data_IF_755421767679
#
_entry.id   IF_755421767679
#
_cell.length_a   1.000
_cell.length_b   1.000
_cell.length_c   1.000
_cell.angle_alpha   90.00
_cell.angle_beta   90.00
_cell.angle_gamma   90.00
#
_symmetry.space_group_name_H-M   'P 1'
#
loop_
_entity.id
_entity.type
_entity.pdbx_description
1 polymer ?
#
# COMPACT_ATOMS: atom_id res chain seq x y z
N UNK A 1 -31.23 -33.60 21.41
CA UNK A 1 -30.97 -32.41 20.97
C UNK A 1 -31.14 -32.21 19.68
N UNK A 2 -32.09 -31.80 18.78
CA UNK A 2 -32.47 -30.99 17.55
C UNK A 2 -31.65 -30.14 16.72
N UNK A 3 -30.51 -30.56 16.15
CA UNK A 3 -30.10 -29.41 15.22
C UNK A 3 -30.91 -28.80 14.03
N UNK A 4 -30.87 -27.46 14.75
CA UNK A 4 -31.54 -26.63 14.15
C UNK A 4 -30.68 -26.05 12.91
N UNK A 5 -30.74 -26.63 11.52
CA UNK A 5 -30.55 -26.34 10.12
C UNK A 5 -30.32 -24.92 10.04
N UNK A 6 -29.37 -24.12 9.97
CA UNK A 6 -29.23 -22.45 9.49
C UNK A 6 -30.06 -22.32 7.64
N UNK A 7 -31.33 -21.83 8.00
CA UNK A 7 -31.76 -21.46 6.72
C UNK A 7 -30.91 -19.49 5.57
N UNK A 8 -30.72 -19.77 4.75
CA UNK A 8 -30.03 -18.52 3.72
C UNK A 8 -31.42 -17.60 3.99
N UNK A 9 -32.79 -17.96 3.64
CA UNK A 9 -34.17 -17.52 3.39
C UNK A 9 -34.49 -16.50 4.87
N UNK A 10 -34.16 -17.14 6.13
CA UNK A 10 -34.23 -16.82 7.39
C UNK A 10 -33.11 -15.78 7.54
N UNK A 11 -31.92 -14.98 6.98
CA UNK A 11 -31.13 -14.11 6.92
C UNK A 11 -31.67 -12.74 6.84
N UNK A 12 -31.99 -11.86 8.24
CA UNK A 12 -32.39 -10.47 8.19
C UNK A 12 -31.31 -9.89 6.83
N UNK A 13 -32.55 -9.37 5.97
CA UNK A 13 -31.65 -7.96 5.52
C UNK A 13 -30.82 -7.21 6.24
N UNK A 14 -29.91 -7.10 6.23
CA UNK A 14 -29.56 -5.55 6.78
C UNK A 14 -29.63 -4.22 6.06
N UNK A 15 -30.58 -3.81 6.70
CA UNK A 15 -31.29 -2.24 6.10
C UNK A 15 -30.04 -1.52 6.61
N UNK A 16 -29.01 -1.10 6.30
CA UNK A 16 -27.75 -0.32 7.23
C UNK A 16 -28.14 1.02 6.78
N UNK A 17 -28.34 1.71 7.52
CA UNK A 17 -28.07 3.18 6.48
C UNK A 17 -27.11 3.84 6.72
N UNK A 18 -26.38 3.98 5.51
CA UNK A 18 -25.11 4.36 4.91
C UNK A 18 -25.36 5.67 4.87
N UNK A 19 -26.41 6.14 4.93
CA UNK A 19 -25.44 8.55 4.88
C UNK A 19 -24.84 8.53 6.28
N UNK A 20 -24.30 8.46 6.83
CA UNK A 20 -23.06 8.55 7.97
C UNK A 20 -21.85 8.01 7.56
N UNK A 21 -21.79 7.11 6.37
CA UNK A 21 -20.47 6.75 6.10
C UNK A 21 -19.93 7.55 4.37
N UNK A 22 -18.46 7.55 4.60
CA UNK A 22 -17.81 7.94 3.45
C UNK A 22 -17.21 6.95 3.14
N UNK A 23 -17.00 6.94 1.56
CA UNK A 23 -16.05 6.05 0.65
C UNK A 23 -14.27 6.21 1.67
N UNK A 24 -13.83 4.85 1.95
CA UNK A 24 -12.77 4.56 2.23
C UNK A 24 -11.22 5.33 1.57
N UNK A 25 -10.35 6.01 1.86
CA UNK A 25 -9.46 6.98 1.56
C UNK A 25 -8.20 6.58 2.35
N UNK A 26 -7.64 5.41 2.03
CA UNK A 26 -6.48 5.29 2.78
C UNK A 26 -5.23 6.69 3.30
N UNK A 27 -5.47 7.79 1.84
CA UNK A 27 -4.83 8.75 2.56
C UNK A 27 -4.91 9.56 3.63
N UNK A 28 -6.63 9.50 4.45
CA UNK A 28 -6.73 9.97 5.42
C UNK A 28 -6.07 9.65 6.69
N UNK A 29 -5.41 7.83 6.69
CA UNK A 29 -5.04 7.49 7.66
C UNK A 29 -3.15 7.59 8.19
N UNK A 30 -2.36 8.51 6.76
CA UNK A 30 -1.06 7.98 6.17
C UNK A 30 -0.71 9.27 6.83
N UNK A 31 -1.21 9.67 8.34
CA UNK A 31 -0.26 10.65 9.23
C UNK A 31 1.06 11.01 9.59
N UNK A 32 1.36 9.76 9.90
CA UNK A 32 2.76 9.26 10.27
C UNK A 32 3.44 8.35 9.77
N UNK A 33 5.02 8.41 10.01
CA UNK A 33 6.47 7.93 9.26
C UNK A 33 5.87 6.24 9.25
N UNK A 34 5.20 6.21 10.42
CA UNK A 34 5.52 4.44 11.04
C UNK A 34 4.52 3.85 10.02
N UNK A 35 3.27 4.92 9.88
CA UNK A 35 1.83 4.10 9.50
C UNK A 35 2.47 4.44 7.66
N UNK A 36 2.58 5.36 7.29
CA UNK A 36 3.43 4.79 6.05
C UNK A 36 4.51 4.31 5.52
N UNK A 37 5.31 3.89 6.57
CA UNK A 37 5.90 3.14 6.36
C UNK A 37 5.42 1.43 6.45
N UNK A 38 4.90 1.02 7.05
CA UNK A 38 4.24 -0.11 7.44
C UNK A 38 2.79 -0.43 5.90
N UNK A 39 2.30 1.00 5.36
CA UNK A 39 1.77 0.72 4.46
C UNK A 39 2.33 0.20 3.14
N UNK A 40 3.39 0.64 2.71
CA UNK A 40 3.93 0.91 1.32
C UNK A 40 4.90 -0.78 1.67
N UNK A 41 5.51 -1.10 2.77
CA UNK A 41 6.02 -2.44 3.32
C UNK A 41 4.88 -3.55 3.10
N UNK A 42 3.63 -3.65 3.52
CA UNK A 42 2.24 -4.21 2.82
C UNK A 42 1.98 -4.52 1.80
N UNK A 43 1.82 -3.16 1.14
CA UNK A 43 2.14 -3.21 -0.61
C UNK A 43 3.16 -4.04 -1.37
N UNK A 44 4.53 -3.98 -0.81
CA UNK A 44 5.10 -4.83 -1.54
C UNK A 44 4.80 -6.54 -1.55
N UNK A 45 3.82 -6.73 -0.73
CA UNK A 45 4.36 -8.23 -0.29
C UNK A 45 3.23 -8.91 -0.99
N UNK A 46 2.39 -7.89 -1.81
CA UNK A 46 1.80 -8.40 -3.43
C UNK A 46 2.66 -9.12 -4.55
N UNK A 47 3.89 -8.44 -4.17
CA UNK A 47 4.78 -8.68 -5.90
C UNK A 47 4.46 -8.47 -6.82
N UNK A 48 3.21 -7.00 -6.97
CA UNK A 48 2.81 -6.47 -8.03
C UNK A 48 2.77 -5.31 -8.04
N UNK A 49 3.86 -4.54 -8.61
CA UNK A 49 4.21 -2.71 -9.38
C UNK A 49 3.58 -2.13 -9.18
N UNK A 50 1.82 -2.79 -9.70
CA UNK A 50 0.83 -1.86 -10.12
C UNK A 50 0.52 -1.63 -8.26
N UNK A 51 0.16 -2.51 -7.37
CA UNK A 51 0.06 -2.39 -6.17
C UNK A 51 0.79 -1.23 -5.37
N UNK A 52 2.38 -1.32 -5.43
CA UNK A 52 3.20 -0.21 -4.74
C UNK A 52 2.87 1.07 -5.18
N UNK A 53 2.62 0.94 -6.60
CA UNK A 53 1.87 2.58 -7.64
C UNK A 53 1.12 3.34 -6.62
N UNK A 54 -0.05 2.63 -6.58
CA UNK A 54 -1.80 2.95 -6.07
C UNK A 54 -1.13 3.66 -4.49
N UNK A 55 -0.29 2.51 -3.71
CA UNK A 55 0.36 3.04 -2.54
C UNK A 55 1.39 4.07 -2.43
N UNK A 56 2.32 4.34 -3.27
CA UNK A 56 2.57 5.66 -3.64
C UNK A 56 2.16 6.71 -3.48
N UNK A 57 0.93 6.41 -4.61
CA UNK A 57 -0.06 7.86 -4.76
C UNK A 57 -0.88 7.94 -3.43
N UNK A 58 -1.15 7.14 -2.89
CA UNK A 58 -2.25 7.57 -1.33
C UNK A 58 -1.39 8.00 -0.35
N UNK A 59 0.16 7.55 -0.54
CA UNK A 59 0.93 9.01 0.55
C UNK A 59 0.88 9.88 0.01
N UNK A 60 1.29 9.89 -1.44
CA UNK A 60 1.73 11.21 -1.77
C UNK A 60 0.68 11.96 -1.93
N UNK A 61 -0.94 11.39 -1.78
CA UNK A 61 -1.83 12.25 -1.73
C UNK A 61 -2.02 12.57 -0.04
N UNK A 62 -1.57 12.34 0.84
CA UNK A 62 -1.37 12.46 2.27
C UNK A 62 -0.45 13.58 2.28
N UNK A 63 0.48 13.89 1.94
CA UNK A 63 1.71 14.47 2.22
C UNK A 63 1.33 15.71 1.07
N UNK A 64 0.10 15.91 0.26
CA UNK A 64 0.41 16.82 -1.33
C UNK A 64 0.74 15.99 -1.93
N UNK A 65 0.86 16.18 -3.00
CA UNK A 65 0.98 15.66 -4.46
C UNK A 65 2.26 16.68 -5.05
N UNK A 66 2.07 18.27 -5.51
CA UNK A 66 3.03 18.74 -5.24
C UNK A 66 4.30 19.22 -4.48
N UNK A 67 4.51 19.06 -2.89
CA UNK A 67 5.54 18.81 -2.33
C UNK A 67 6.38 17.60 -2.00
N UNK A 68 5.90 16.38 -3.00
CA UNK A 68 6.53 15.32 -3.24
C UNK A 68 6.84 15.12 -4.55
N UNK A 69 6.30 16.03 -5.72
CA UNK A 69 6.66 16.03 -6.94
C UNK A 69 8.36 17.23 -6.47
N UNK A 70 8.68 18.13 -6.15
CA UNK A 70 8.96 18.75 -5.65
C UNK A 70 10.08 18.50 -5.18
N UNK A 71 10.10 17.64 -3.98
CA UNK A 71 10.84 17.00 -3.23
C UNK A 71 11.84 15.89 -3.96
N UNK A 72 11.52 15.04 -4.86
CA UNK A 72 11.60 14.07 -5.72
C UNK A 72 12.48 14.63 -7.28
N UNK A 73 12.23 16.19 -7.13
CA UNK A 73 13.02 16.21 -8.33
C UNK A 73 12.30 16.15 -9.93
N UNK A 74 10.85 15.88 -10.05
CA UNK A 74 10.25 15.10 -11.18
C UNK A 74 8.87 16.31 -11.15
N UNK A 75 8.88 16.21 -12.76
CA UNK A 75 7.55 17.52 -12.50
C UNK A 75 5.94 16.46 -12.66
N UNK A 76 4.90 17.32 -11.71
CA UNK A 76 3.76 16.62 -11.92
C UNK A 76 3.38 15.80 -12.56
N UNK A 77 3.35 16.09 -14.21
CA UNK A 77 2.67 15.08 -14.77
C UNK A 77 3.34 13.60 -14.90
N UNK A 78 4.96 13.85 -14.89
CA UNK A 78 5.79 12.73 -14.96
C UNK A 78 5.45 11.72 -13.57
N UNK A 79 5.06 12.43 -12.64
CA UNK A 79 4.26 11.86 -10.82
C UNK A 79 2.97 11.11 -11.41
N UNK A 80 2.09 11.85 -12.08
CA UNK A 80 0.95 11.40 -12.07
C UNK A 80 1.09 10.07 -13.48
N UNK A 81 1.54 10.42 -14.03
CA UNK A 81 1.71 8.85 -14.96
C UNK A 81 2.28 7.71 -14.42
N UNK A 82 3.36 8.21 -13.66
CA UNK A 82 4.25 7.22 -12.78
C UNK A 82 3.33 6.34 -11.80
N UNK A 83 2.61 6.85 -11.11
CA UNK A 83 1.66 6.74 -9.99
C UNK A 83 0.00 6.21 -11.08
N UNK A 84 -0.22 6.44 -11.94
CA UNK A 84 -1.39 5.92 -12.53
C UNK A 84 -0.64 4.33 -13.15
N UNK A 85 0.25 3.69 -13.07
CA UNK A 85 0.68 2.59 -13.30
C UNK A 85 0.70 2.07 -14.54
N UNK A 86 0.70 2.96 -15.46
CA UNK A 86 0.33 2.70 -17.31
C UNK A 86 1.88 2.86 -17.88
N UNK A 87 2.90 2.93 -17.26
CA UNK A 87 4.36 2.92 -17.82
C UNK A 87 5.60 2.10 -16.93
N UNK A 88 6.48 1.88 -17.61
CA UNK A 88 7.95 0.83 -16.44
C UNK A 88 8.06 2.39 -16.18
N UNK A 89 7.97 2.46 -14.92
CA UNK A 89 8.25 3.33 -14.18
C UNK A 89 10.02 2.11 -13.84
N UNK A 90 10.75 3.37 -14.05
CA UNK A 90 12.95 3.05 -13.78
C UNK A 90 12.62 3.52 -11.74
N UNK A 91 13.33 2.46 -11.76
CA UNK A 91 13.86 2.40 -10.49
C UNK A 91 14.36 3.44 -9.60
N UNK A 92 15.71 4.56 -10.32
CA UNK A 92 15.67 5.56 -9.96
C UNK A 92 14.35 6.80 -9.28
N UNK A 93 13.32 6.25 -10.59
CA UNK A 93 12.12 7.45 -9.89
C UNK A 93 11.58 6.81 -8.49
N UNK A 94 11.50 5.27 -8.47
CA UNK A 94 10.76 4.66 -7.77
C UNK A 94 11.76 5.17 -6.34
N UNK A 95 13.23 5.32 -6.13
CA UNK A 95 14.24 5.96 -5.16
C UNK A 95 13.83 6.94 -4.52
N UNK A 96 13.84 7.90 -5.91
CA UNK A 96 13.36 9.49 -5.49
C UNK A 96 12.09 9.12 -5.03
N UNK A 97 11.01 8.95 -5.14
CA UNK A 97 9.69 8.88 -4.58
C UNK A 97 10.08 8.52 -3.35
N UNK A 98 10.59 7.35 -2.72
CA UNK A 98 10.61 6.86 -1.56
C UNK A 98 10.89 7.88 -0.86
N UNK A 99 12.15 8.12 -0.94
CA UNK A 99 13.06 8.85 -0.07
C UNK A 99 12.33 10.52 -0.09
N UNK A 100 12.06 10.60 -1.01
CA UNK A 100 10.71 12.29 -0.99
C UNK A 100 9.66 11.85 -0.04
N UNK A 101 9.02 10.68 0.46
CA UNK A 101 8.04 10.14 1.06
C UNK A 101 8.59 10.35 2.51
N UNK A 102 9.82 9.88 2.71
CA UNK A 102 10.53 10.16 3.81
C UNK A 102 10.88 8.54 4.10
N UNK A 103 10.87 7.35 3.07
CA UNK A 103 10.91 6.07 3.31
C UNK A 103 12.49 5.67 2.70
N UNK A 104 12.62 4.84 3.15
CA UNK A 104 14.18 3.81 2.52
C UNK A 104 13.52 2.10 1.56
N UNK A 105 14.30 1.58 0.86
CA UNK A 105 13.75 0.47 0.63
C UNK A 105 15.12 -0.46 1.54
N UNK A 106 13.87 -1.56 1.72
CA UNK A 106 15.41 -2.02 2.66
C UNK A 106 15.56 -3.88 2.01
N UNK A 107 16.28 -4.43 2.39
CA UNK A 107 16.95 -5.38 1.72
C UNK A 107 16.20 -6.90 2.81
N UNK A 108 15.65 -7.70 2.77
CA UNK A 108 15.41 -8.75 3.89
C UNK A 108 15.26 -9.93 3.33
N UNK A 109 15.80 -11.15 4.12
CA UNK A 109 15.73 -12.83 3.72
C UNK A 109 14.29 -12.94 3.38
N UNK A 110 14.35 -13.67 2.27
CA UNK A 110 12.66 -14.02 1.91
C UNK A 110 12.56 -15.73 2.91
N UNK A 111 11.42 -15.29 3.54
CA UNK A 111 11.33 -16.51 4.47
C UNK A 111 11.27 -17.90 3.78
N UNK A 112 11.88 -18.65 4.18
CA UNK A 112 11.85 -20.04 3.10
C UNK A 112 13.26 -20.33 2.29
N UNK A 113 14.21 -19.72 1.91
CA UNK A 113 15.26 -19.54 1.54
C UNK A 113 16.04 -19.89 2.01
N UNK A 114 16.27 -20.56 3.35
CA UNK A 114 17.36 -20.99 4.27
C UNK A 114 16.47 -22.45 5.09
N UNK A 115 17.30 -23.30 3.96
CA UNK A 115 17.22 -24.51 4.97
C UNK A 115 18.37 -24.61 6.33
N UNK A 116 18.48 -25.05 7.21
CA UNK A 116 19.07 -24.56 8.55
C UNK A 116 20.71 -25.40 8.06
N UNK A 117 21.61 -24.75 8.10
CA UNK A 117 22.97 -25.10 7.71
C UNK A 117 23.03 -26.05 8.93
N UNK A 118 23.63 -27.20 8.84
CA UNK A 118 24.14 -27.85 10.32
C UNK A 118 25.31 -27.18 11.07
N UNK A 119 25.15 -26.54 12.38
CA UNK A 119 26.40 -26.73 13.17
C UNK A 119 26.85 -27.52 13.33
N UNK A 120 28.07 -27.48 12.69
CA UNK A 120 29.65 -28.45 13.00
C UNK A 120 29.74 -28.07 14.87
N UNK A 121 29.55 -28.77 15.86
CA UNK A 121 30.74 -29.23 17.10
C UNK A 121 31.64 -30.12 16.84
#
# INVERSE_FOLDING_TARGET
MSESKFKPEDMPILDLDTSGTSVYEASRFLDSPQTISAYLAQSMKSQDPQVLMKALAEVAKAQGVNKVAEAAGVNRESLYKTLKGGSKTRYETIQKLMLALGVELTVRPIVGASKPAPTKI
#
